data_IF_424651653280
#
_entry.id   IF_424651653280
#
_cell.length_a   1.000
_cell.length_b   1.000
_cell.length_c   1.000
_cell.angle_alpha   90.00
_cell.angle_beta   90.00
_cell.angle_gamma   90.00
#
_symmetry.space_group_name_H-M   'P 1'
#
loop_
_entity.id
_entity.type
_entity.pdbx_description
1 polymer ?
#
# COMPACT_ATOMS: atom_id res chain seq x y z
N UNK A 1 -16.88 27.87 -43.09
CA UNK A 1 -15.46 28.04 -42.08
C UNK A 1 -15.88 28.09 -40.60
N UNK A 2 -16.99 29.68 -40.70
CA UNK A 2 -17.04 29.81 -38.76
C UNK A 2 -17.65 28.82 -37.84
N UNK A 3 -18.20 27.71 -38.43
CA UNK A 3 -18.79 26.41 -38.10
C UNK A 3 -18.04 25.47 -37.02
N UNK A 4 -16.67 25.52 -37.62
CA UNK A 4 -15.31 24.76 -37.55
C UNK A 4 -14.88 24.83 -36.41
N UNK A 5 -14.46 26.22 -36.61
CA UNK A 5 -13.80 26.94 -35.56
C UNK A 5 -14.27 26.94 -34.12
N UNK A 6 -15.64 26.86 -34.11
CA UNK A 6 -16.51 26.41 -32.57
C UNK A 6 -16.22 25.29 -32.23
N UNK A 7 -16.23 24.20 -32.94
CA UNK A 7 -15.77 23.14 -32.70
C UNK A 7 -14.58 22.91 -31.77
N UNK A 8 -13.74 23.23 -32.56
CA UNK A 8 -12.39 23.11 -31.91
C UNK A 8 -11.82 23.78 -30.81
N UNK A 9 -12.64 25.10 -30.54
CA UNK A 9 -12.45 25.05 -29.10
C UNK A 9 -13.28 24.52 -27.82
N UNK A 10 -14.04 23.68 -28.35
CA UNK A 10 -15.12 23.02 -27.11
C UNK A 10 -14.10 22.07 -27.17
N UNK A 11 -12.99 20.83 -27.72
CA UNK A 11 -12.20 19.99 -27.99
C UNK A 11 -11.45 20.50 -27.26
N UNK A 12 -10.70 21.66 -27.71
CA UNK A 12 -9.70 22.72 -26.79
C UNK A 12 -9.67 22.51 -25.18
N UNK A 13 -11.30 23.00 -24.24
CA UNK A 13 -11.28 23.18 -23.95
C UNK A 13 -11.79 22.00 -22.76
N UNK A 14 -12.09 20.84 -23.11
CA UNK A 14 -12.07 19.22 -22.92
C UNK A 14 -10.81 18.46 -22.77
N UNK A 15 -9.41 18.91 -23.08
CA UNK A 15 -8.18 18.42 -22.53
C UNK A 15 -7.65 19.60 -21.88
N UNK A 16 -8.47 20.62 -21.02
CA UNK A 16 -7.94 20.84 -19.90
C UNK A 16 -8.45 20.33 -18.27
N UNK A 17 -9.77 19.45 -18.31
CA UNK A 17 -9.56 18.68 -17.06
C UNK A 17 -9.81 17.69 -16.77
N UNK A 18 -8.03 17.70 -16.77
CA UNK A 18 -7.43 16.78 -15.67
C UNK A 18 -6.71 17.27 -14.90
N UNK A 19 -7.04 18.38 -13.93
CA UNK A 19 -7.15 18.44 -12.64
C UNK A 19 -7.30 17.29 -12.06
N UNK A 20 -5.88 16.37 -12.47
CA UNK A 20 -5.31 15.28 -11.06
C UNK A 20 -5.81 15.66 -9.76
N UNK A 21 -6.73 15.58 -8.78
CA UNK A 21 -7.12 15.88 -7.55
C UNK A 21 -5.65 14.83 -6.83
N UNK A 22 -4.28 16.07 -6.43
CA UNK A 22 -3.42 16.11 -5.83
C UNK A 22 -3.45 16.80 -4.74
N UNK A 23 -4.08 15.53 -4.00
CA UNK A 23 -3.95 16.12 -2.02
C UNK A 23 -2.64 16.46 -1.84
N UNK A 24 -2.75 17.42 -0.93
CA UNK A 24 -0.79 17.66 0.00
C UNK A 24 -0.97 16.97 0.60
N UNK A 25 0.37 16.41 0.94
CA UNK A 25 0.40 15.62 1.82
C UNK A 25 0.87 15.99 3.30
N UNK A 26 -0.12 15.69 4.29
CA UNK A 26 0.36 16.58 5.50
C UNK A 26 1.74 16.22 6.25
N UNK A 27 2.19 16.81 7.22
CA UNK A 27 3.15 16.60 7.68
C UNK A 27 3.53 15.60 8.85
N UNK A 28 2.26 15.13 9.18
CA UNK A 28 2.09 14.08 10.29
C UNK A 28 1.70 12.96 9.70
N UNK A 29 1.30 12.79 7.71
CA UNK A 29 0.95 11.46 7.38
C UNK A 29 2.48 10.80 7.29
N UNK A 30 2.25 9.87 8.22
CA UNK A 30 3.09 8.35 8.05
C UNK A 30 2.21 6.84 8.40
N UNK A 31 3.34 5.85 7.39
CA UNK A 31 2.62 4.39 7.42
C UNK A 31 3.93 3.94 8.56
N UNK A 32 3.78 2.64 8.28
CA UNK A 32 4.21 1.13 8.89
C UNK A 32 3.47 0.24 8.04
N UNK A 33 4.75 -0.68 7.96
CA UNK A 33 4.31 -1.38 6.98
C UNK A 33 5.02 -2.77 7.00
N UNK A 34 4.30 -4.20 7.23
CA UNK A 34 4.96 -5.38 6.98
C UNK A 34 4.30 -6.14 6.09
N UNK A 35 5.24 -7.55 6.06
CA UNK A 35 4.81 -8.19 5.12
C UNK A 35 4.71 -9.99 6.46
N UNK A 36 4.53 -9.70 7.34
CA UNK A 36 4.84 -10.28 8.00
C UNK A 36 5.29 -11.43 8.53
N UNK A 37 6.09 -11.92 7.51
CA UNK A 37 7.73 -12.69 7.31
C UNK A 37 8.82 -12.06 7.79
N UNK A 38 9.59 -11.18 7.32
CA UNK A 38 10.80 -10.94 7.72
C UNK A 38 10.97 -9.60 7.27
N UNK A 39 10.19 -8.88 6.88
CA UNK A 39 10.54 -7.16 6.38
C UNK A 39 9.54 -6.15 7.03
N UNK A 40 9.55 -4.89 7.21
CA UNK A 40 9.07 -3.97 7.87
C UNK A 40 9.49 -2.95 7.33
N UNK A 41 8.91 -1.61 7.22
CA UNK A 41 9.35 -0.51 6.89
C UNK A 41 8.59 0.72 7.86
N UNK A 42 9.26 1.40 8.27
CA UNK A 42 8.47 2.66 8.89
C UNK A 42 8.98 3.99 8.18
N UNK A 43 8.07 4.60 7.90
CA UNK A 43 8.01 6.17 6.98
C UNK A 43 8.51 6.98 7.92
N UNK A 44 8.23 6.88 9.39
CA UNK A 44 8.58 8.26 10.23
C UNK A 44 9.99 8.05 10.43
N UNK A 45 10.71 7.00 10.43
CA UNK A 45 11.97 6.67 10.95
C UNK A 45 12.91 6.56 9.75
N UNK A 46 12.17 6.69 8.22
CA UNK A 46 13.40 6.07 7.42
C UNK A 46 13.56 4.59 7.14
N UNK A 47 13.42 3.74 8.61
CA UNK A 47 13.68 2.44 8.88
C UNK A 47 13.26 1.17 8.31
N UNK A 48 13.67 0.78 7.25
CA UNK A 48 13.59 -0.57 6.42
C UNK A 48 14.05 -1.67 7.32
N UNK A 49 13.20 -2.62 8.12
CA UNK A 49 13.96 -3.85 8.79
C UNK A 49 13.98 -4.95 8.42
N UNK A 50 14.79 -5.83 8.17
CA UNK A 50 14.72 -7.02 7.80
C UNK A 50 14.89 -8.46 8.69
N UNK A 51 14.39 -9.32 8.99
CA UNK A 51 15.04 -10.46 10.18
C UNK A 51 15.92 -11.38 9.30
N UNK A 52 16.73 -11.77 10.00
CA UNK A 52 18.02 -12.68 9.55
C UNK A 52 17.87 -13.72 11.07
N UNK A 53 18.59 -14.88 10.99
CA UNK A 53 18.47 -16.18 11.62
C UNK A 53 19.35 -15.49 12.99
N UNK A 54 20.22 -14.42 13.17
CA UNK A 54 21.21 -13.96 13.65
C UNK A 54 20.86 -12.51 14.44
N UNK A 55 19.19 -12.71 13.84
CA UNK A 55 18.47 -11.01 14.45
C UNK A 55 18.42 -10.14 13.62
N UNK A 56 17.11 -9.11 13.89
CA UNK A 56 17.29 -8.36 13.03
C UNK A 56 18.18 -7.29 12.63
N UNK A 57 18.29 -6.48 11.01
CA UNK A 57 18.93 -5.18 10.62
C UNK A 57 18.04 -4.41 10.15
N UNK A 58 18.59 -3.40 10.52
CA UNK A 58 17.87 -1.59 9.79
C UNK A 58 19.25 -1.01 9.07
N UNK A 59 17.99 -0.52 8.18
CA UNK A 59 18.44 -0.02 7.08
C UNK A 59 18.07 1.42 6.39
N UNK A 60 18.23 2.34 6.12
CA UNK A 60 17.96 3.81 6.46
C UNK A 60 17.44 4.09 4.61
N UNK A 61 16.20 3.63 4.25
CA UNK A 61 15.59 3.96 3.27
C UNK A 61 14.39 5.39 3.17
N UNK A 62 15.05 6.27 2.17
CA UNK A 62 13.90 7.52 2.35
C UNK A 62 12.91 7.47 1.39
N UNK A 63 12.04 7.36 1.57
CA UNK A 63 10.90 8.54 0.52
C UNK A 63 11.19 9.95 0.05
N UNK A 64 10.80 10.24 -0.98
CA UNK A 64 10.71 11.42 -1.86
C UNK A 64 9.72 11.75 -1.80
N UNK A 65 9.48 12.81 -2.19
CA UNK A 65 8.07 13.94 -1.98
C UNK A 65 7.20 13.19 -3.32
N UNK A 66 7.41 12.99 -4.06
CA UNK A 66 6.83 12.14 -5.53
C UNK A 66 6.10 11.34 -4.54
N UNK A 67 7.39 10.13 -4.22
CA UNK A 67 6.74 8.92 -3.43
C UNK A 67 5.61 8.24 -2.35
N UNK A 68 5.87 9.95 -1.46
CA UNK A 68 5.24 9.73 -0.34
C UNK A 68 3.75 10.27 -1.07
N UNK A 69 3.58 11.34 -1.97
CA UNK A 69 2.17 11.87 -2.68
C UNK A 69 1.76 11.02 -3.60
N UNK A 70 2.61 9.92 -4.09
CA UNK A 70 1.81 8.17 -4.85
C UNK A 70 0.84 7.59 -3.41
N UNK A 71 1.71 7.46 -2.67
CA UNK A 71 1.15 6.94 -1.27
C UNK A 71 -0.33 7.30 -0.93
N UNK A 72 -0.20 8.81 -0.51
CA UNK A 72 -0.73 9.50 0.01
C UNK A 72 -2.50 9.68 -0.78
N UNK A 73 -1.96 9.78 -2.03
CA UNK A 73 -3.18 9.73 -3.31
C UNK A 73 -4.23 8.84 -3.13
N UNK A 74 -3.59 7.69 -2.86
CA UNK A 74 -3.97 5.98 -3.26
C UNK A 74 -5.09 5.55 -1.83
N UNK A 75 -3.92 6.21 -0.34
CA UNK A 75 -4.35 6.22 0.50
C UNK A 75 -5.96 7.67 1.14
N UNK A 76 -5.82 8.28 0.15
CA UNK A 76 -7.21 9.15 0.28
C UNK A 76 -7.93 8.47 -0.71
N UNK A 77 -8.15 8.28 -2.11
CA UNK A 77 -8.74 7.62 -2.87
C UNK A 77 -9.42 6.88 -2.57
N UNK A 78 -8.73 5.53 -1.42
CA UNK A 78 -9.59 4.54 -1.53
C UNK A 78 -10.40 4.25 0.11
N UNK A 79 -10.07 5.66 0.57
CA UNK A 79 -10.67 5.92 1.95
C UNK A 79 -10.37 4.96 3.03
N UNK A 80 -8.98 4.63 3.43
CA UNK A 80 -8.57 3.83 3.56
C UNK A 80 -8.88 3.53 5.52
N UNK A 81 -8.87 4.92 5.61
CA UNK A 81 -9.26 4.95 7.23
C UNK A 81 -10.78 4.25 7.68
N UNK A 82 -11.60 4.18 6.42
CA UNK A 82 -12.90 3.41 6.83
C UNK A 82 -13.05 1.79 6.57
N UNK A 83 -11.56 1.37 6.89
CA UNK A 83 -10.94 -0.26 6.61
C UNK A 83 -11.25 -0.82 7.44
N UNK A 84 -11.51 -2.05 7.83
CA UNK A 84 -11.89 -2.37 8.74
C UNK A 84 -10.28 -2.81 9.78
N UNK A 85 -10.10 -3.10 10.92
CA UNK A 85 -8.45 -3.17 11.46
C UNK A 85 -8.41 -4.79 10.80
N UNK A 86 -9.15 -6.04 10.77
CA UNK A 86 -9.06 -7.12 10.14
C UNK A 86 -10.34 -7.59 9.54
N UNK A 87 -10.14 -8.32 8.22
CA UNK A 87 -11.50 -8.67 7.59
C UNK A 87 -11.84 -10.21 8.00
N UNK A 88 -13.37 -9.49 7.66
CA UNK A 88 -14.31 -10.94 8.51
C UNK A 88 -14.41 -12.20 6.96
N UNK A 89 -13.75 -13.27 7.10
CA UNK A 89 -13.53 -14.07 6.45
C UNK A 89 -14.44 -15.63 6.31
N UNK A 90 -14.71 -15.41 5.11
CA UNK A 90 -15.63 -16.67 4.79
C UNK A 90 -14.58 -18.29 4.81
N UNK A 91 -14.92 -19.06 5.71
CA UNK A 91 -14.10 -20.09 6.18
C UNK A 91 -15.21 -21.64 6.03
N UNK A 92 -15.85 -21.46 5.56
CA UNK A 92 -16.99 -22.08 5.06
C UNK A 92 -17.32 -21.89 3.41
N UNK A 93 -16.62 -21.10 2.48
CA UNK A 93 -16.78 -21.30 1.29
C UNK A 93 -15.97 -22.53 0.71
N UNK A 94 -17.08 -22.88 -0.48
CA UNK A 94 -16.71 -24.29 -1.47
C UNK A 94 -15.33 -23.51 -2.11
N UNK A 95 -15.19 -22.43 -2.56
CA UNK A 95 -14.14 -21.83 -3.47
C UNK A 95 -13.08 -21.84 -2.55
N UNK A 96 -11.93 -22.66 -3.56
CA UNK A 96 -10.84 -23.07 -2.94
C UNK A 96 -10.43 -22.32 -1.99
N UNK A 97 -10.04 -22.46 -0.48
CA UNK A 97 -9.48 -21.93 0.15
C UNK A 97 -7.81 -22.67 0.34
N UNK A 98 -7.25 -21.62 -0.66
CA UNK A 98 -5.58 -22.46 -0.98
C UNK A 98 -5.29 -22.16 0.45
N UNK A 99 -4.87 -23.28 0.99
CA UNK A 99 -4.37 -23.12 2.57
C UNK A 99 -2.71 -23.17 1.78
N UNK A 100 -1.87 -22.71 1.70
CA UNK A 100 -0.54 -22.28 1.18
C UNK A 100 -0.14 -22.16 2.46
N UNK A 101 1.02 -23.01 2.80
CA UNK A 101 1.85 -23.00 3.98
C UNK A 101 3.36 -22.24 3.24
N UNK A 102 4.18 -21.55 3.72
CA UNK A 102 3.36 -20.58 4.84
C UNK A 102 2.61 -19.85 4.56
N UNK A 103 2.06 -19.36 5.83
CA UNK A 103 1.17 -17.83 5.42
C UNK A 103 1.85 -16.90 6.70
N UNK A 104 1.77 -16.15 6.05
CA UNK A 104 1.71 -14.57 7.24
C UNK A 104 0.56 -13.79 6.80
N UNK A 105 0.51 -13.05 8.05
CA UNK A 105 -0.13 -11.90 8.37
C UNK A 105 0.00 -10.23 7.66
N UNK A 106 0.12 -9.77 6.58
CA UNK A 106 0.18 -8.92 6.02
C UNK A 106 -0.30 -7.83 7.14
N UNK A 107 0.47 -6.60 7.39
CA UNK A 107 0.14 -5.07 7.80
C UNK A 107 0.30 -3.95 7.78
N UNK A 108 -0.68 -3.02 7.26
CA UNK A 108 -0.37 -1.60 6.76
C UNK A 108 -1.35 -1.13 8.27
N UNK A 109 -0.15 0.05 8.77
CA UNK A 109 -0.76 1.53 9.01
C UNK A 109 -0.22 2.23 8.77
N UNK A 110 -1.66 3.36 8.36
CA UNK A 110 -1.73 4.35 8.39
C UNK A 110 -1.93 5.98 8.75
N UNK A 111 -1.31 6.80 9.50
CA UNK A 111 -1.39 7.75 10.88
C UNK A 111 -1.25 9.12 9.85
N UNK A 112 -2.09 9.88 9.90
CA UNK A 112 -2.65 11.45 9.57
C UNK A 112 -3.03 12.06 10.61
N UNK A 113 -2.77 13.00 10.87
CA UNK A 113 -2.74 14.11 11.77
C UNK A 113 -3.59 12.97 13.35
N UNK A 114 -2.83 12.73 13.96
CA UNK A 114 -3.04 11.42 14.96
C UNK A 114 -3.97 10.54 15.21
N UNK A 115 -4.66 10.71 13.90
CA UNK A 115 -5.81 9.52 13.41
C UNK A 115 -5.10 8.42 12.62
N UNK A 116 -4.86 7.17 13.55
CA UNK A 116 -4.09 5.86 12.81
C UNK A 116 -5.39 5.08 12.39
N UNK A 117 -5.00 4.33 11.30
CA UNK A 117 -6.04 2.50 11.21
C UNK A 117 -5.07 1.91 10.80
N UNK A 118 -4.99 1.01 11.82
CA UNK A 118 -4.11 -0.17 11.05
C UNK A 118 -4.79 -1.35 10.82
N UNK A 119 -4.35 -2.10 9.53
CA UNK A 119 -5.19 -3.19 8.54
C UNK A 119 -4.11 -4.31 8.48
N UNK A 120 -4.69 -5.36 8.68
CA UNK A 120 -4.38 -6.88 8.69
C UNK A 120 -4.79 -7.48 8.22
N UNK A 121 -3.86 -8.28 6.72
CA UNK A 121 -4.58 -9.07 6.03
C UNK A 121 -3.52 -9.91 5.71
N UNK A 122 -4.18 -11.77 5.81
CA UNK A 122 -3.24 -12.66 5.01
C UNK A 122 -3.86 -12.33 3.73
N UNK A 123 -2.98 -12.60 3.16
CA UNK A 123 -2.94 -12.17 1.32
C UNK A 123 -3.19 -13.18 0.64
N UNK A 124 -3.28 -14.51 1.14
CA UNK A 124 -4.14 -15.64 0.51
C UNK A 124 -5.51 -15.40 0.89
N UNK A 125 -6.39 -14.83 1.67
CA UNK A 125 -7.88 -14.29 2.29
C UNK A 125 -8.41 -13.35 1.25
N UNK A 126 -7.54 -12.72 0.39
CA UNK A 126 -7.72 -11.73 -0.32
C UNK A 126 -9.24 -11.65 -1.12
N UNK A 127 -9.87 -12.76 -1.22
CA UNK A 127 -10.96 -12.97 -2.52
C UNK A 127 -11.85 -13.88 -1.47
N UNK A 128 -12.17 -13.90 0.22
CA UNK A 128 -12.56 -14.60 0.99
C UNK A 128 -13.20 -13.61 2.10
N UNK A 129 -13.51 -12.54 1.71
CA UNK A 129 -14.14 -11.61 3.02
C UNK A 129 -15.39 -11.66 3.11
N UNK A 130 -16.01 -11.64 3.45
CA UNK A 130 -17.69 -11.80 3.68
C UNK A 130 -18.14 -10.74 3.34
N UNK A 131 -17.48 -9.93 4.04
CA UNK A 131 -18.04 -8.30 3.66
C UNK A 131 -16.66 -7.61 3.14
N UNK A 132 -16.75 -6.11 2.34
CA UNK A 132 -15.54 -5.71 2.19
C UNK A 132 -14.75 -6.24 1.23
N UNK A 133 -14.88 -7.29 0.47
CA UNK A 133 -13.89 -7.61 -0.78
C UNK A 133 -13.57 -6.64 -1.31
N UNK A 134 -13.61 -5.46 -1.82
CA UNK A 134 -13.49 -4.58 -2.68
C UNK A 134 -12.49 -3.68 -1.93
N UNK A 135 -12.71 -3.70 -0.74
CA UNK A 135 -11.38 -3.11 0.35
C UNK A 135 -10.54 -3.80 0.17
N UNK A 136 -10.82 -4.92 0.17
CA UNK A 136 -9.14 -5.84 0.60
C UNK A 136 -8.33 -6.15 -0.63
N UNK A 137 -9.18 -5.99 -2.11
CA UNK A 137 -8.26 -5.45 -3.01
C UNK A 137 -8.10 -4.42 -3.54
N UNK A 138 -8.43 -3.40 -2.56
CA UNK A 138 -7.62 -1.54 -2.28
C UNK A 138 -6.23 -1.51 -1.38
N UNK A 139 -6.72 -2.77 -0.04
CA UNK A 139 -5.82 -2.82 0.76
C UNK A 139 -4.46 -3.25 -0.25
N UNK A 140 -4.94 -4.24 -1.10
CA UNK A 140 -3.92 -4.83 -1.89
C UNK A 140 -2.64 -4.15 -2.34
N UNK A 141 -3.54 -3.39 -3.16
CA UNK A 141 -3.45 -2.22 -4.31
C UNK A 141 -2.24 -1.21 -3.86
N UNK A 142 -2.96 -0.95 -2.45
CA UNK A 142 -1.97 0.42 -1.96
C UNK A 142 -0.65 -0.35 -0.80
N UNK A 143 -0.78 -1.61 -0.01
CA UNK A 143 0.51 -2.51 -0.08
C UNK A 143 1.13 -2.52 -1.12
N UNK A 144 0.78 -3.30 -2.23
CA UNK A 144 2.08 -3.40 -3.58
C UNK A 144 2.80 -2.33 -3.74
N UNK A 145 1.52 -1.41 -3.87
CA UNK A 145 2.23 -0.04 -4.08
C UNK A 145 4.12 0.36 -3.40
N UNK A 146 3.04 0.47 -2.39
CA UNK A 146 4.48 0.98 -0.93
C UNK A 146 5.31 -0.05 -1.14
N UNK A 147 5.36 -1.55 -1.25
CA UNK A 147 7.00 -2.25 -1.07
C UNK A 147 7.32 -1.78 -2.61
N UNK A 148 6.30 -1.90 -4.06
CA UNK A 148 6.91 -1.31 -5.07
C UNK A 148 7.90 0.02 -5.29
N UNK A 149 7.45 0.58 -4.34
CA UNK A 149 8.24 2.48 -4.00
C UNK A 149 9.04 1.64 -3.04
N UNK A 150 9.71 0.94 -2.44
CA UNK A 150 10.96 0.64 -1.23
C UNK A 150 11.62 -0.15 -2.31
N UNK A 151 11.09 -1.27 -2.84
CA UNK A 151 12.11 -2.19 -3.34
C UNK A 151 13.12 -1.47 -4.45
N UNK A 152 12.36 -0.50 -5.37
CA UNK A 152 12.94 0.22 -6.60
C UNK A 152 13.84 1.44 -5.71
N UNK A 153 14.16 1.35 -4.24
CA UNK A 153 15.02 2.20 -3.73
C UNK A 153 16.69 1.82 -3.79
N UNK A 154 17.60 2.77 -4.32
CA UNK A 154 18.66 1.79 -4.54
C UNK A 154 19.14 1.45 -3.03
N UNK A 155 18.89 2.02 -1.90
CA UNK A 155 19.58 1.18 -0.44
C UNK A 155 18.83 0.08 -0.40
N UNK A 156 17.99 -0.57 -0.84
CA UNK A 156 16.70 -2.05 -0.60
C UNK A 156 17.69 -2.80 -1.73
N UNK A 157 18.47 -2.22 -2.96
CA UNK A 157 19.81 -3.06 -3.65
C UNK A 157 20.40 -3.81 -3.18
N UNK A 158 21.11 -3.00 -2.30
CA UNK A 158 22.31 -3.69 -1.47
C UNK A 158 21.68 -4.60 -0.37
N UNK A 159 20.88 -4.39 0.10
CA UNK A 159 20.59 -5.43 1.01
C UNK A 159 20.68 -7.07 1.37
N UNK A 160 21.02 -7.47 1.79
CA UNK A 160 21.08 -9.15 1.47
C UNK A 160 19.88 -9.59 2.30
N UNK A 161 19.57 -10.74 1.45
CA UNK A 161 18.25 -11.84 1.73
C UNK A 161 18.31 -12.23 2.79
N UNK A 162 17.39 -12.22 3.78
CA UNK A 162 16.86 -13.02 4.90
C UNK A 162 17.44 -14.55 4.32
N UNK A 163 18.50 -15.19 5.47
CA UNK A 163 18.63 -16.28 5.67
C UNK A 163 17.48 -17.07 6.11
N UNK A 164 16.37 -16.80 6.92
CA UNK A 164 15.46 -18.06 7.56
C UNK A 164 14.62 -18.39 6.71
N UNK A 165 14.46 -19.52 7.19
CA UNK A 165 13.51 -20.59 6.47
C UNK A 165 11.74 -20.63 7.13
N UNK A 166 10.73 -21.20 6.51
CA UNK A 166 10.07 -21.18 6.99
C UNK A 166 9.29 -22.85 6.57
N UNK A 167 8.76 -23.26 7.32
CA UNK A 167 7.82 -24.79 6.94
C UNK A 167 6.53 -24.48 7.03
#
# INVERSE_FOLDING_TARGET
>A
MKRYLFLLLILALLCCSNTQNRFDVPSGFYFEISNGANDSYNSKTALFKRRYSNGAKSYEISLNDAERRIIYNLYQEIHFQSFPQKFEIDWNSTDAIAVVLPSFDTSLEICENDSCNKVILDLIDLENPINDKGKAQQYKRLYDKIWQIIINKEGYTDIPDSDLIYF
#
